data_IF_947932941428
#
_entry.id   IF_947932941428
#
_cell.length_a   1.000
_cell.length_b   1.000
_cell.length_c   1.000
_cell.angle_alpha   90.00
_cell.angle_beta   90.00
_cell.angle_gamma   90.00
#
_symmetry.space_group_name_H-M   'P 1'
#
loop_
_entity.id
_entity.type
_entity.pdbx_description
1 polymer ?
#
# COMPACT_ATOMS: atom_id res chain seq x y z
N UNK A 1 -14.00 -9.15 26.83
CA UNK A 1 -12.66 -9.28 26.17
C UNK A 1 -12.09 -9.50 24.88
N UNK A 2 -12.68 -9.37 23.85
CA UNK A 2 -12.36 -10.09 22.58
C UNK A 2 -11.30 -9.11 21.69
N UNK A 3 -9.85 -9.66 21.88
CA UNK A 3 -9.24 -8.76 20.96
C UNK A 3 -9.20 -9.22 19.65
N UNK A 4 -9.54 -8.42 18.90
CA UNK A 4 -10.13 -8.84 17.32
C UNK A 4 -8.56 -8.93 17.07
N UNK A 5 -8.37 -10.23 15.90
CA UNK A 5 -6.81 -10.65 15.88
C UNK A 5 -6.62 -9.96 14.56
N UNK A 6 -7.46 -9.35 13.60
CA UNK A 6 -7.19 -9.30 12.61
C UNK A 6 -6.44 -7.79 12.55
N UNK A 7 -6.48 -6.66 13.24
CA UNK A 7 -5.39 -5.79 13.04
C UNK A 7 -4.36 -5.63 13.21
N UNK A 8 -3.29 -6.32 13.90
CA UNK A 8 -2.36 -6.36 14.41
C UNK A 8 -1.12 -7.31 13.21
N UNK A 9 -2.11 -8.15 12.00
CA UNK A 9 -1.60 -8.85 11.24
C UNK A 9 -1.50 -7.74 9.87
N UNK A 10 -2.22 -7.02 9.48
CA UNK A 10 -2.17 -6.09 8.38
C UNK A 10 -1.69 -4.68 8.55
N UNK A 11 -1.35 -4.44 10.08
CA UNK A 11 -0.45 -3.40 10.80
C UNK A 11 1.16 -3.83 10.74
N UNK A 12 1.71 -5.00 11.01
CA UNK A 12 2.64 -5.24 10.57
C UNK A 12 3.03 -5.67 9.04
N UNK A 13 2.24 -6.19 8.10
CA UNK A 13 2.39 -5.93 6.60
C UNK A 13 2.26 -4.69 5.79
N UNK A 14 1.91 -3.85 6.45
CA UNK A 14 1.74 -1.93 6.18
C UNK A 14 3.14 -1.94 6.54
N UNK A 15 3.62 -1.97 7.79
CA UNK A 15 4.78 -1.80 8.33
C UNK A 15 5.96 -1.97 7.29
N UNK A 16 6.18 -3.28 7.30
CA UNK A 16 7.30 -3.67 6.40
C UNK A 16 7.46 -3.50 5.00
N UNK A 17 5.84 -3.34 4.39
CA UNK A 17 6.13 -2.63 2.54
C UNK A 17 7.30 -1.15 2.57
N UNK A 18 6.15 -0.62 4.07
CA UNK A 18 6.81 1.08 4.29
C UNK A 18 8.30 0.96 4.58
N UNK A 19 8.93 0.14 5.51
CA UNK A 19 10.15 -0.21 5.59
C UNK A 19 11.03 -0.60 4.34
N UNK A 20 9.98 -1.61 3.06
CA UNK A 20 11.00 -1.75 2.36
C UNK A 20 11.06 -0.35 1.12
N UNK A 21 9.97 0.27 1.21
CA UNK A 21 9.92 1.62 0.04
C UNK A 21 10.99 2.48 1.12
N UNK A 22 11.17 2.77 1.99
CA UNK A 22 11.91 3.65 2.90
C UNK A 22 13.26 2.98 1.95
N UNK A 23 13.79 1.80 1.78
CA UNK A 23 15.04 1.50 1.62
C UNK A 23 15.22 1.75 -0.08
N UNK A 24 13.92 1.70 -0.86
CA UNK A 24 14.11 1.67 -2.16
C UNK A 24 14.28 3.51 -2.27
N UNK A 25 13.65 4.15 -1.63
CA UNK A 25 14.19 5.79 -1.60
C UNK A 25 15.76 6.03 -1.60
N UNK A 26 15.85 6.18 -0.56
CA UNK A 26 17.64 5.81 0.00
C UNK A 26 18.41 5.12 -1.13
N UNK A 27 17.84 3.83 -1.59
CA UNK A 27 18.82 3.74 -2.91
C UNK A 27 18.36 4.60 -4.09
N UNK A 28 17.39 5.06 -4.59
CA UNK A 28 17.01 6.10 -5.30
C UNK A 28 18.15 7.31 -5.11
N UNK A 29 18.26 7.75 -3.61
CA UNK A 29 18.83 9.07 -3.15
C UNK A 29 20.01 8.83 -3.52
N UNK A 30 21.05 7.94 -3.52
CA UNK A 30 22.47 7.35 -3.47
C UNK A 30 22.72 6.82 -5.36
N UNK A 31 21.71 6.65 -6.20
CA UNK A 31 21.79 6.26 -6.94
C UNK A 31 21.56 8.24 -8.34
N UNK A 32 21.41 9.14 -7.55
CA UNK A 32 21.08 10.48 -7.84
C UNK A 32 22.58 10.90 -7.88
N UNK A 33 23.40 10.53 -5.82
CA UNK A 33 24.45 11.38 -5.76
C UNK A 33 25.78 10.69 -6.75
N UNK A 34 25.27 9.33 -7.09
CA UNK A 34 26.32 8.57 -7.89
C UNK A 34 26.04 8.95 -9.44
N UNK A 35 25.34 9.98 -9.93
CA UNK A 35 25.01 10.23 -11.51
C UNK A 35 25.09 8.85 -12.28
N UNK A 36 24.38 7.73 -11.74
CA UNK A 36 23.63 6.75 -11.93
C UNK A 36 22.85 7.06 -13.60
N UNK A 37 22.79 6.27 -14.54
CA UNK A 37 21.80 6.59 -15.85
C UNK A 37 19.83 7.22 -15.62
N UNK A 38 19.68 8.17 -16.34
CA UNK A 38 18.97 8.25 -15.97
C UNK A 38 18.07 6.91 -16.46
N UNK A 39 17.94 6.19 -17.30
CA UNK A 39 17.17 5.14 -17.19
C UNK A 39 17.20 4.02 -15.85
N UNK A 40 18.22 4.21 -15.14
CA UNK A 40 18.03 3.02 -14.23
C UNK A 40 17.15 3.88 -13.05
N UNK A 41 17.20 5.15 -12.81
CA UNK A 41 16.58 5.72 -11.87
C UNK A 41 15.30 5.98 -11.94
N UNK A 42 14.75 6.01 -13.39
CA UNK A 42 13.18 6.29 -13.87
C UNK A 42 12.78 4.78 -13.58
N UNK A 43 13.65 3.57 -13.85
CA UNK A 43 12.87 2.11 -13.30
C UNK A 43 12.82 2.07 -12.14
N UNK A 44 13.60 2.55 -10.87
CA UNK A 44 13.78 2.31 -9.42
C UNK A 44 12.47 3.21 -9.24
N UNK A 45 12.29 4.55 -9.94
CA UNK A 45 11.18 5.43 -9.42
C UNK A 45 9.83 4.73 -9.91
N UNK A 46 9.46 4.06 -11.11
CA UNK A 46 8.30 3.63 -11.02
C UNK A 46 8.11 2.19 -10.19
N UNK A 47 9.16 1.42 -9.99
CA UNK A 47 8.74 0.76 -8.87
C UNK A 47 8.73 1.09 -7.60
N UNK A 48 8.93 2.32 -7.02
CA UNK A 48 8.51 2.50 -5.90
C UNK A 48 7.34 3.25 -6.21
N UNK A 49 6.59 4.01 -7.21
CA UNK A 49 5.29 4.23 -7.66
C UNK A 49 4.19 3.23 -7.58
N UNK A 50 4.57 2.02 -8.41
CA UNK A 50 3.87 0.85 -7.97
C UNK A 50 3.98 0.28 -6.80
N UNK A 51 4.74 -0.12 -5.88
CA UNK A 51 5.04 -0.16 -4.63
C UNK A 51 4.11 0.41 -3.51
N UNK A 52 4.28 1.73 -3.85
CA UNK A 52 3.23 2.58 -2.86
C UNK A 52 1.64 2.18 -3.16
N UNK A 53 1.39 2.60 -4.82
CA UNK A 53 0.08 2.03 -4.68
C UNK A 53 -0.51 0.58 -3.75
N UNK A 54 0.17 -0.19 -4.47
CA UNK A 54 0.52 -1.96 -3.59
C UNK A 54 -0.29 -1.92 -2.17
N UNK A 55 0.55 -0.70 -1.71
CA UNK A 55 0.69 -0.13 0.08
C UNK A 55 -0.86 0.38 0.65
N UNK A 56 -1.28 1.16 -0.14
CA UNK A 56 -2.51 1.92 -0.28
C UNK A 56 -3.54 1.38 -0.43
N UNK A 57 -3.26 0.28 -1.16
CA UNK A 57 -4.16 -0.92 -1.36
C UNK A 57 -4.56 -1.52 -0.61
N UNK A 58 -3.95 -1.50 0.55
CA UNK A 58 -3.79 -2.81 1.58
C UNK A 58 -4.44 -1.55 3.02
N UNK A 59 -3.89 -0.18 2.84
CA UNK A 59 -4.14 0.52 3.71
C UNK A 59 -5.97 0.58 3.75
N UNK A 60 -6.94 1.17 2.35
CA UNK A 60 -7.42 0.88 1.84
C UNK A 60 -8.78 -0.19 2.21
N UNK A 61 -7.80 -1.14 2.06
CA UNK A 61 -9.15 -2.81 2.21
C UNK A 61 -9.10 -2.67 3.98
N UNK A 62 -8.16 -2.02 4.59
CA UNK A 62 -7.98 -2.04 6.40
C UNK A 62 -8.97 -1.17 6.69
N UNK A 63 -8.98 -0.12 5.97
CA UNK A 63 -10.04 1.21 6.89
C UNK A 63 -11.55 0.67 6.30
N UNK A 64 -11.75 0.12 4.96
CA UNK A 64 -12.80 -0.18 4.87
C UNK A 64 -13.52 -1.55 5.49
N UNK A 65 -12.73 -2.17 6.01
CA UNK A 65 -12.78 -3.39 6.89
C UNK A 65 -13.23 -2.33 8.27
N UNK A 66 -12.57 -1.70 8.39
CA UNK A 66 -12.75 -1.30 9.74
C UNK A 66 -13.99 -0.55 10.23
N UNK A 67 -14.73 0.56 8.96
CA UNK A 67 -15.53 1.19 8.78
C UNK A 67 -16.57 0.65 8.72
N UNK A 68 -16.55 -0.96 8.23
CA UNK A 68 -18.27 -1.87 7.99
C UNK A 68 -18.12 -2.45 9.74
N UNK A 69 -17.58 -2.51 10.56
CA UNK A 69 -18.21 -2.79 11.67
C UNK A 69 -18.71 -1.71 12.52
N UNK A 70 -18.58 -0.13 11.64
CA UNK A 70 -19.52 1.14 12.45
C UNK A 70 -20.92 1.05 11.54
N UNK A 71 -21.02 0.27 10.10
CA UNK A 71 -22.22 0.50 9.46
C UNK A 71 -22.51 -0.84 9.36
N UNK A 72 -24.21 -0.91 9.62
CA UNK A 72 -24.63 -2.28 9.62
C UNK A 72 -25.07 -2.73 8.46
N UNK A 73 -24.67 -3.36 7.89
CA UNK A 73 -25.58 -4.09 6.48
C UNK A 73 -25.36 -4.37 5.04
N UNK A 74 -24.02 -3.89 4.95
CA UNK A 74 -23.84 -4.01 3.21
C UNK A 74 -22.66 -4.49 2.64
N UNK A 75 -22.06 -5.66 3.28
CA UNK A 75 -21.43 -6.16 3.21
C UNK A 75 -20.65 -6.55 1.86
N UNK A 76 -21.52 -6.78 1.00
CA UNK A 76 -21.26 -7.07 -0.32
C UNK A 76 -20.62 -5.87 -1.18
N UNK A 77 -21.44 -4.60 -0.88
CA UNK A 77 -20.98 -3.57 -1.75
C UNK A 77 -19.29 -2.93 -1.53
N UNK A 78 -19.10 -3.01 -0.50
CA UNK A 78 -17.72 -2.26 -0.26
C UNK A 78 -16.36 -3.46 -0.62
N UNK A 79 -16.81 -4.50 -1.26
CA UNK A 79 -16.16 -5.43 -1.96
C UNK A 79 -15.82 -5.09 -2.96
N UNK A 80 -17.18 -4.57 -3.79
CA UNK A 80 -17.05 -4.02 -5.07
C UNK A 80 -16.44 -2.75 -5.19
N UNK A 81 -16.73 -2.36 -4.40
CA UNK A 81 -16.07 -0.73 -4.20
C UNK A 81 -14.25 -0.94 -4.43
N UNK A 82 -13.49 -1.39 -3.33
CA UNK A 82 -12.26 -2.12 -3.98
C UNK A 82 -12.12 -2.36 -4.95
N UNK A 83 -12.58 -3.24 -5.57
CA UNK A 83 -12.00 -3.62 -6.70
C UNK A 83 -12.72 -2.96 -7.87
N UNK A 84 -13.44 -1.70 -7.98
CA UNK A 84 -14.02 -0.24 -8.59
C UNK A 84 -12.86 0.28 -8.66
N UNK A 85 -12.54 0.41 -7.50
CA UNK A 85 -10.88 1.47 -7.70
C UNK A 85 -9.73 0.90 -7.57
N UNK A 86 -9.11 -0.37 -7.87
CA UNK A 86 -8.11 -0.90 -8.19
C UNK A 86 -8.00 -1.10 -9.46
N UNK A 87 -9.61 -1.30 -10.20
CA UNK A 87 -9.61 -1.49 -11.93
C UNK A 87 -9.63 0.15 -12.31
N UNK A 88 -9.76 1.19 -12.03
CA UNK A 88 -9.89 2.78 -11.88
C UNK A 88 -8.21 3.12 -12.20
N UNK A 89 -7.73 2.36 -11.52
CA UNK A 89 -6.12 3.07 -10.88
C UNK A 89 -5.02 2.27 -12.17
N UNK A 90 -5.69 0.98 -12.93
CA UNK A 90 -5.19 0.67 -13.93
C UNK A 90 -4.91 -0.91 -13.70
#
# INVERSE_FOLDING_TARGET
MSKNTNLDQDKNKILNRLKRLEGQIRGLQKMVEEDRTCSDQLTLLSGIRSALDATADVILEDYLHACKDEISDSSREFSDVIKAIKLARG
#
